data_IF_009995699356
#
_entry.id   IF_009995699356
#
_cell.length_a   1.000
_cell.length_b   1.000
_cell.length_c   1.000
_cell.angle_alpha   90.00
_cell.angle_beta   90.00
_cell.angle_gamma   90.00
#
_symmetry.space_group_name_H-M   'P 1'
#
loop_
_entity.id
_entity.type
_entity.pdbx_description
1 polymer ?
#
# COMPACT_ATOMS: atom_id res chain seq x y z
N UNK A 1 6.25 19.91 27.79
CA UNK A 1 4.90 18.96 27.73
C UNK A 1 4.26 19.02 26.53
N UNK A 2 5.51 17.97 25.34
CA UNK A 2 5.13 17.66 24.31
C UNK A 2 5.08 16.39 23.32
N UNK A 3 4.48 15.56 24.47
CA UNK A 3 4.44 14.44 24.26
C UNK A 3 2.92 13.59 23.90
N UNK A 4 1.89 14.62 24.26
CA UNK A 4 0.54 14.30 23.49
C UNK A 4 -0.26 14.78 22.43
N UNK A 5 0.53 15.27 21.65
CA UNK A 5 -0.32 15.64 19.92
C UNK A 5 0.30 14.57 18.98
N UNK A 6 0.89 13.95 18.84
CA UNK A 6 1.34 12.51 17.78
C UNK A 6 0.44 11.74 18.00
N UNK A 7 -0.38 11.34 19.26
CA UNK A 7 -0.92 9.76 19.33
C UNK A 7 -2.48 9.71 18.56
N UNK A 8 -3.02 10.94 18.39
CA UNK A 8 -4.23 10.54 17.92
C UNK A 8 -4.56 10.43 16.28
N UNK A 9 -3.82 10.52 15.58
CA UNK A 9 -3.70 9.76 14.14
C UNK A 9 -3.45 8.47 14.09
N UNK A 10 -2.09 7.83 14.66
CA UNK A 10 -1.96 6.75 14.77
C UNK A 10 -2.88 5.75 15.30
N UNK A 11 -3.75 6.91 16.47
CA UNK A 11 -4.55 5.57 16.95
C UNK A 11 -6.19 5.50 15.59
N UNK A 12 -6.30 6.43 15.34
CA UNK A 12 -7.60 6.84 14.56
C UNK A 12 -7.39 5.43 13.22
N UNK A 13 -5.82 5.73 12.52
CA UNK A 13 -5.41 4.86 11.30
C UNK A 13 -5.47 3.78 11.80
N UNK A 14 -5.08 3.16 13.22
CA UNK A 14 -4.84 1.99 14.35
C UNK A 14 -6.82 0.79 14.34
N UNK A 15 -7.56 2.02 14.57
CA UNK A 15 -8.86 1.68 14.60
C UNK A 15 -9.67 1.72 13.33
N UNK A 16 -10.06 2.32 12.12
CA UNK A 16 -9.49 2.06 10.76
C UNK A 16 -8.97 0.94 10.28
N UNK A 17 -7.90 0.81 10.58
CA UNK A 17 -7.52 -0.84 10.13
C UNK A 17 -7.81 -2.26 10.70
N UNK A 18 -8.93 -1.78 12.11
CA UNK A 18 -9.19 -2.73 12.52
C UNK A 18 -10.96 -3.23 12.37
N UNK A 19 -11.31 -1.98 11.78
CA UNK A 19 -12.70 -1.62 11.05
C UNK A 19 -12.68 -2.56 9.64
N UNK A 20 -11.77 -2.28 9.19
CA UNK A 20 -11.58 -2.18 7.42
C UNK A 20 -11.25 -3.95 7.61
N UNK A 21 -10.36 -4.77 8.46
CA UNK A 21 -10.15 -6.00 9.03
C UNK A 21 -11.60 -7.13 9.10
N UNK A 22 -12.23 -6.29 10.08
CA UNK A 22 -13.24 -6.52 10.36
C UNK A 22 -14.80 -6.63 9.65
N UNK A 23 -14.56 -5.19 8.42
CA UNK A 23 -15.23 -5.66 7.15
C UNK A 23 -15.18 -6.82 6.32
N UNK A 24 -14.08 -6.79 5.91
CA UNK A 24 -13.95 -7.91 5.12
C UNK A 24 -13.45 -9.11 5.32
N UNK A 25 -13.77 -9.85 6.59
CA UNK A 25 -13.94 -11.20 6.85
C UNK A 25 -15.48 -11.30 6.42
N UNK A 26 -16.36 -10.71 6.35
CA UNK A 26 -17.37 -11.07 6.05
C UNK A 26 -17.59 -11.55 4.78
N UNK A 27 -16.73 -10.97 3.55
CA UNK A 27 -16.83 -11.34 2.48
C UNK A 27 -16.57 -12.96 1.88
N UNK A 28 -17.20 -13.17 1.21
CA UNK A 28 -17.02 -14.87 0.62
C UNK A 28 -16.53 -14.71 -1.47
N UNK A 29 -15.74 -15.33 -1.45
CA UNK A 29 -14.83 -15.80 -2.80
C UNK A 29 -15.13 -17.02 -3.42
N UNK A 30 -15.36 -16.70 -4.41
CA UNK A 30 -16.23 -18.25 -5.47
C UNK A 30 -14.60 -18.27 -6.25
N UNK A 31 -14.61 -19.63 -6.70
CA UNK A 31 -14.31 -20.27 -7.59
C UNK A 31 -13.34 -19.34 -8.56
N UNK A 32 -12.77 -18.91 -9.36
CA UNK A 32 -11.14 -19.37 -9.59
C UNK A 32 -10.21 -18.91 -7.85
N UNK A 33 -10.53 -17.78 -7.11
CA UNK A 33 -10.16 -17.96 -6.15
C UNK A 33 -10.09 -19.00 -5.07
N UNK A 34 -9.07 -20.01 -4.53
CA UNK A 34 -9.22 -20.66 -3.80
C UNK A 34 -8.24 -20.20 -2.45
N UNK A 35 -7.35 -18.96 -2.74
CA UNK A 35 -7.03 -18.59 -1.06
C UNK A 35 -6.82 -17.59 -1.21
N UNK A 36 -7.05 -16.44 -0.06
CA UNK A 36 -7.21 -15.50 0.33
C UNK A 36 -5.54 -15.02 1.90
N UNK A 37 -5.37 -14.22 1.14
CA UNK A 37 -3.88 -13.43 2.53
C UNK A 37 -4.66 -12.24 2.96
N UNK A 38 -4.32 -12.00 4.04
CA UNK A 38 -4.77 -10.37 4.86
C UNK A 38 -3.54 -10.67 5.13
N UNK A 39 -2.45 -9.61 5.04
CA UNK A 39 -0.85 -9.08 5.85
C UNK A 39 -1.70 -8.40 6.86
N UNK A 40 -2.64 -7.08 6.96
CA UNK A 40 -3.11 -6.77 7.91
C UNK A 40 -3.66 -7.21 9.81
N UNK A 41 -3.80 -8.72 9.30
CA UNK A 41 -3.55 -10.03 10.58
C UNK A 41 -2.19 -10.29 11.17
N UNK A 42 -1.91 -11.34 10.24
CA UNK A 42 -0.83 -12.35 10.39
C UNK A 42 0.50 -11.19 10.36
N UNK A 43 0.57 -10.46 9.35
CA UNK A 43 1.75 -9.26 9.45
C UNK A 43 1.76 -7.82 10.01
N UNK A 44 0.70 -7.92 11.21
CA UNK A 44 -0.13 -6.87 12.00
C UNK A 44 1.00 -5.81 12.52
N UNK A 45 1.75 -6.50 13.30
CA UNK A 45 3.48 -6.06 13.92
C UNK A 45 4.14 -5.50 12.83
N UNK A 46 4.84 -5.91 12.11
CA UNK A 46 5.24 -4.91 10.84
C UNK A 46 4.41 -3.95 10.47
N UNK A 47 3.08 -3.83 9.93
CA UNK A 47 2.14 -2.83 9.64
C UNK A 47 1.94 -1.80 10.49
N UNK A 48 1.84 -2.07 12.29
CA UNK A 48 1.72 -1.09 13.16
C UNK A 48 3.08 -0.14 13.40
N UNK A 49 4.12 -0.94 13.16
CA UNK A 49 5.54 -0.10 13.04
C UNK A 49 5.58 0.77 12.07
N UNK A 50 5.35 0.51 10.69
CA UNK A 50 5.12 1.46 9.94
C UNK A 50 4.22 2.38 10.62
N UNK A 51 2.93 2.50 10.66
CA UNK A 51 1.81 3.29 11.12
C UNK A 51 2.53 4.85 12.13
N UNK A 52 3.18 3.80 13.10
CA UNK A 52 3.56 4.56 14.44
C UNK A 52 4.79 5.59 13.66
N UNK A 53 5.94 4.72 13.26
CA UNK A 53 6.81 5.47 12.69
C UNK A 53 6.56 6.86 11.71
N UNK A 54 6.16 6.65 10.52
CA UNK A 54 5.53 7.26 9.38
C UNK A 54 4.21 7.80 9.35
N UNK A 55 3.39 7.13 10.26
CA UNK A 55 2.12 7.93 9.91
C UNK A 55 1.25 9.01 10.92
N UNK A 56 2.28 9.20 11.58
CA UNK A 56 1.43 10.04 12.94
C UNK A 56 1.43 11.66 12.69
N UNK A 57 1.53 12.26 11.34
CA UNK A 57 1.51 13.52 10.89
C UNK A 57 0.36 13.74 9.46
N UNK A 58 -0.08 14.91 9.67
CA UNK A 58 -0.64 14.99 8.02
C UNK A 58 0.32 14.92 6.70
N UNK A 59 0.04 14.54 5.65
CA UNK A 59 0.69 14.07 4.25
C UNK A 59 0.03 15.32 3.23
N UNK A 60 1.46 15.51 2.45
CA UNK A 60 1.36 16.42 1.38
C UNK A 60 0.58 15.47 -0.03
N UNK A 61 1.08 14.47 0.00
CA UNK A 61 0.44 13.38 -0.67
C UNK A 61 0.52 11.98 -0.17
N UNK A 62 -0.49 11.41 -0.57
CA UNK A 62 -0.78 9.95 0.04
C UNK A 62 -0.73 9.13 -1.55
N UNK A 63 0.24 8.15 -1.91
CA UNK A 63 0.70 7.16 -2.75
C UNK A 63 -0.33 5.93 -2.59
N UNK A 64 -1.15 5.74 -3.91
CA UNK A 64 -2.46 4.36 -3.55
C UNK A 64 -1.69 3.48 -4.55
N UNK A 65 -1.03 1.82 -3.58
CA UNK A 65 -1.24 1.05 -4.58
C UNK A 65 -2.50 0.10 -4.49
N UNK A 66 -2.83 -0.80 -5.75
CA UNK A 66 -3.83 -1.48 -5.93
C UNK A 66 -3.74 -2.73 -4.59
N UNK A 67 -3.29 -3.66 -4.25
CA UNK A 67 -3.50 -4.75 -3.35
C UNK A 67 -1.67 -5.42 -2.93
N UNK A 68 -1.35 -6.01 -1.92
CA UNK A 68 0.14 -6.50 -1.64
C UNK A 68 0.31 -7.36 -2.81
N UNK A 69 1.81 -7.56 -3.32
CA UNK A 69 2.55 -8.02 -4.36
C UNK A 69 3.01 -9.30 -2.85
N UNK A 70 3.25 -10.35 -3.63
CA UNK A 70 3.36 -12.15 -2.71
C UNK A 70 4.74 -11.89 -1.95
N UNK A 71 5.95 -11.16 -2.82
CA UNK A 71 6.61 -11.12 -2.07
C UNK A 71 7.46 -9.72 -1.10
N UNK A 72 6.55 -8.92 -0.95
CA UNK A 72 6.79 -7.21 -0.84
C UNK A 72 5.26 -6.83 0.79
N UNK A 73 4.43 -6.36 0.48
CA UNK A 73 3.40 -6.53 1.44
C UNK A 73 3.06 -7.86 2.54
N UNK A 74 2.44 -8.76 1.44
CA UNK A 74 2.12 -10.01 2.02
C UNK A 74 3.67 -10.73 2.87
N UNK A 75 4.85 -10.54 2.95
CA UNK A 75 5.80 -10.82 3.80
C UNK A 75 6.29 -9.61 4.85
N UNK A 76 5.64 -8.53 4.52
CA UNK A 76 6.17 -7.62 5.60
C UNK A 76 5.79 -6.55 6.40
N UNK A 77 3.71 -6.80 6.04
CA UNK A 77 2.82 -6.03 6.12
C UNK A 77 3.26 -4.67 6.10
N UNK A 78 3.99 -3.93 5.18
CA UNK A 78 4.28 -2.45 4.84
C UNK A 78 4.04 -2.96 2.81
N UNK A 79 3.73 -1.55 2.95
CA UNK A 79 2.66 -1.69 1.45
C UNK A 79 4.03 -1.33 0.42
N UNK A 80 4.32 -2.10 -0.44
CA UNK A 80 5.50 -2.52 -1.67
C UNK A 80 6.30 -2.47 -0.55
N UNK A 81 6.17 -3.69 0.38
CA UNK A 81 7.08 -3.48 1.53
C UNK A 81 8.69 -4.72 0.92
N UNK A 82 9.09 -4.71 0.10
CA UNK A 82 10.40 -5.56 -0.11
C UNK A 82 11.38 -5.74 0.95
N UNK A 83 11.37 -6.89 1.00
CA UNK A 83 12.04 -7.15 2.87
C UNK A 83 13.42 -6.13 3.07
N UNK A 84 14.45 -5.74 2.11
CA UNK A 84 16.06 -5.10 2.27
C UNK A 84 15.63 -3.82 2.43
N UNK A 85 14.51 -2.81 1.84
CA UNK A 85 14.24 -1.13 1.97
C UNK A 85 13.22 -1.74 3.26
N UNK A 86 12.51 -2.67 3.68
CA UNK A 86 11.52 -2.35 5.00
C UNK A 86 12.81 -2.53 6.18
N UNK A 87 13.93 -3.54 5.83
CA UNK A 87 14.33 -3.47 6.89
C UNK A 87 15.89 -2.50 6.88
N UNK A 88 16.64 -2.43 5.70
CA UNK A 88 17.77 -1.78 5.76
C UNK A 88 17.52 -0.15 5.56
N UNK A 89 16.42 0.56 5.07
CA UNK A 89 16.11 1.98 5.12
C UNK A 89 15.39 2.38 5.61
N UNK A 90 14.08 1.45 6.00
CA UNK A 90 13.18 2.18 6.74
C UNK A 90 13.53 1.84 8.48
N UNK A 91 14.29 0.74 8.89
CA UNK A 91 14.67 0.08 9.89
C UNK A 91 13.40 -0.79 10.78
N UNK A 92 12.57 -1.22 10.05
CA UNK A 92 11.72 -2.18 10.59
C UNK A 92 11.57 -3.33 10.46
N UNK A 93 11.84 -3.93 11.83
CA UNK A 93 11.35 -5.19 11.85
C UNK A 93 10.50 -5.65 12.65
N UNK A 94 10.15 -6.93 12.40
CA UNK A 94 8.54 -7.00 13.29
C UNK A 94 8.30 -9.07 12.85
N UNK A 95 7.84 -9.45 13.88
CA UNK A 95 6.67 -10.75 13.99
C UNK A 95 6.04 -10.63 12.80
N UNK A 96 5.63 -11.92 12.07
CA UNK A 96 5.05 -12.22 11.15
C UNK A 96 4.53 -13.63 11.64
N UNK A 97 3.44 -13.64 11.99
CA UNK A 97 2.53 -15.08 11.65
C UNK A 97 2.24 -15.44 10.28
N UNK A 98 1.76 -16.89 10.65
CA UNK A 98 0.99 -17.60 9.36
C UNK A 98 -0.53 -17.35 9.05
N UNK A 99 -0.95 -17.27 7.22
CA UNK A 99 -2.35 -17.01 7.24
C UNK A 99 -2.88 -18.18 7.62
N UNK A 100 -4.10 -18.22 7.74
CA UNK A 100 -4.72 -19.28 7.95
C UNK A 100 -4.70 -21.01 7.19
N UNK A 101 -4.70 -20.34 5.98
CA UNK A 101 -4.91 -21.33 4.83
C UNK A 101 -3.42 -20.98 4.15
N UNK A 102 -2.03 -21.14 4.33
CA UNK A 102 -1.12 -20.68 3.43
C UNK A 102 -1.20 -21.87 1.83
N UNK A 103 -1.08 -21.32 0.64
CA UNK A 103 -0.80 -22.26 -0.39
C UNK A 103 0.84 -22.26 0.07
N UNK A 104 1.11 -23.88 -0.33
CA UNK A 104 2.27 -23.96 -0.82
C UNK A 104 3.27 -23.48 -2.02
N UNK A 105 2.88 -22.95 -2.45
CA UNK A 105 4.00 -21.78 -4.04
C UNK A 105 4.33 -20.96 -3.04
N UNK A 106 3.62 -20.18 -1.95
CA UNK A 106 3.39 -18.67 -1.48
C UNK A 106 3.40 -18.55 0.10
N UNK A 107 4.35 -19.54 0.30
CA UNK A 107 4.92 -19.36 1.93
C UNK A 107 4.86 -17.96 2.20
N UNK A 108 4.70 -17.64 3.60
CA UNK A 108 4.68 -16.56 4.19
C UNK A 108 6.02 -16.86 4.94
N UNK A 109 6.99 -16.23 4.48
CA UNK A 109 8.31 -16.37 5.22
C UNK A 109 8.93 -15.13 6.16
N UNK A 110 8.12 -14.16 6.10
CA UNK A 110 8.13 -12.74 6.70
C UNK A 110 9.69 -12.14 6.24
N UNK A 111 10.34 -11.63 7.20
CA UNK A 111 11.56 -11.14 7.07
C UNK A 111 12.38 -11.82 6.59
N UNK A 112 12.54 -13.10 6.57
CA UNK A 112 13.16 -13.89 5.91
C UNK A 112 13.20 -14.76 4.70
N UNK A 113 11.88 -13.88 4.01
CA UNK A 113 11.78 -13.96 2.55
C UNK A 113 13.22 -13.64 1.56
N UNK A 114 13.23 -14.33 0.69
CA UNK A 114 14.84 -14.04 0.08
C UNK A 114 14.76 -13.80 -1.13
N UNK A 115 13.26 -13.68 -1.85
CA UNK A 115 12.60 -12.68 -3.30
C UNK A 115 12.26 -11.41 -2.65
N UNK A 116 12.92 -10.97 -3.86
CA UNK A 116 12.75 -9.21 -4.00
C UNK A 116 11.32 -8.78 -4.61
N UNK A 117 11.18 -7.96 -4.05
CA UNK A 117 9.78 -7.33 -4.43
C UNK A 117 10.01 -6.05 -5.79
N UNK A 118 10.21 -6.60 -7.10
CA UNK A 118 11.00 -5.86 -7.70
C UNK A 118 10.10 -4.29 -8.03
N UNK A 119 8.88 -4.24 -7.67
CA UNK A 119 7.82 -2.92 -7.76
C UNK A 119 8.26 -2.32 -6.72
N UNK A 120 8.43 -2.69 -5.43
CA UNK A 120 8.83 -2.29 -4.32
C UNK A 120 9.98 -1.81 -3.83
N UNK A 121 10.72 -2.42 -4.15
CA UNK A 121 12.14 -2.08 -4.20
C UNK A 121 12.27 -1.05 -5.72
N UNK A 122 11.92 -1.08 -6.38
CA UNK A 122 11.78 0.33 -8.08
C UNK A 122 10.99 1.81 -6.70
N UNK A 123 10.05 1.29 -5.99
CA UNK A 123 9.34 2.28 -5.44
C UNK A 123 10.50 3.17 -4.08
N UNK A 124 10.86 2.25 -3.38
CA UNK A 124 11.65 2.73 -2.08
C UNK A 124 13.07 2.95 -2.48
N UNK A 125 13.48 2.54 -3.88
CA UNK A 125 14.87 2.68 -4.16
C UNK A 125 14.56 4.15 -4.36
N UNK A 126 13.65 4.73 -5.42
CA UNK A 126 13.31 5.75 -5.75
C UNK A 126 13.66 7.11 -4.55
N UNK A 127 12.86 6.77 -3.65
CA UNK A 127 12.58 7.55 -2.14
C UNK A 127 13.60 7.29 -1.60
N UNK A 128 14.68 6.50 -1.64
CA UNK A 128 15.53 6.66 -1.00
C UNK A 128 16.97 7.52 -1.61
N UNK A 129 16.67 7.59 -3.05
CA UNK A 129 17.86 8.21 -3.78
C UNK A 129 17.59 9.85 -3.47
N UNK A 130 16.05 10.25 -3.71
CA UNK A 130 15.52 11.12 -4.00
C UNK A 130 15.44 12.15 -2.54
N UNK A 131 15.30 11.38 -1.73
CA UNK A 131 15.51 11.94 -0.32
C UNK A 131 16.22 11.41 1.02
N UNK A 132 17.16 11.06 0.81
CA UNK A 132 17.76 10.11 1.70
C UNK A 132 17.57 9.42 2.42
N UNK A 133 16.77 9.97 3.47
CA UNK A 133 16.22 8.90 4.71
C UNK A 133 14.83 9.30 4.59
N UNK A 134 14.19 8.10 5.17
CA UNK A 134 12.77 7.77 5.30
C UNK A 134 12.06 8.95 5.83
N UNK A 135 12.88 9.82 6.88
CA UNK A 135 12.17 10.46 7.59
C UNK A 135 11.64 11.55 6.38
N UNK A 136 12.20 12.11 5.66
CA UNK A 136 12.44 13.19 5.09
C UNK A 136 11.26 12.54 3.58
N UNK A 137 10.88 11.74 3.11
CA UNK A 137 10.29 11.20 1.80
C UNK A 137 8.70 11.37 3.44
N UNK A 138 8.69 10.45 4.31
CA UNK A 138 7.27 10.38 5.02
C UNK A 138 7.52 11.78 5.76
N UNK A 139 8.04 12.91 5.61
CA UNK A 139 7.65 14.06 6.39
C UNK A 139 6.65 14.78 5.14
N UNK A 140 6.46 14.23 4.09
CA UNK A 140 5.55 14.94 2.90
C UNK A 140 4.76 13.86 2.08
N UNK A 141 5.05 12.47 2.41
CA UNK A 141 4.47 11.62 1.60
C UNK A 141 3.66 9.79 2.54
N UNK A 142 2.82 9.45 2.09
CA UNK A 142 2.55 8.36 3.08
C UNK A 142 1.99 7.19 1.96
N UNK A 143 2.48 6.30 1.86
CA UNK A 143 2.27 5.32 0.80
C UNK A 143 1.10 4.15 1.59
N UNK A 144 -0.37 3.63 1.18
CA UNK A 144 -1.53 2.82 1.41
C UNK A 144 -1.39 1.86 0.37
N UNK A 145 -2.07 0.63 0.33
CA UNK A 145 -2.77 0.25 -0.74
C UNK A 145 -4.18 0.19 -0.19
N UNK A 146 -4.78 0.00 -1.56
CA UNK A 146 -6.30 0.18 -1.35
C UNK A 146 -6.91 -0.80 -1.17
N UNK A 147 -6.44 -2.20 -1.54
CA UNK A 147 -7.03 -2.86 -0.73
C UNK A 147 -5.87 -4.42 -0.10
N UNK A 148 -6.23 -3.96 0.86
CA UNK A 148 -5.26 -5.16 1.69
C UNK A 148 -4.94 -6.45 1.68
N UNK A 149 -5.97 -7.29 0.87
CA UNK A 149 -6.34 -8.76 0.18
C UNK A 149 -5.51 -9.41 -0.56
N UNK A 150 -4.99 -10.09 -0.67
CA UNK A 150 -4.13 -11.15 -1.21
C UNK A 150 -5.22 -12.25 -1.63
N UNK A 151 -4.87 -12.53 -3.78
CA UNK A 151 -6.04 -13.55 -3.92
C UNK A 151 -5.09 -14.19 -4.94
N UNK A 152 -5.41 -15.62 -4.43
CA UNK A 152 -4.64 -16.52 -5.34
C UNK A 152 -5.37 -17.80 -6.01
N UNK A 153 -5.38 -18.24 -7.20
CA UNK A 153 -5.99 -19.53 -7.51
C UNK A 153 -4.87 -20.93 -7.02
N UNK A 154 -5.82 -21.98 -7.51
CA UNK A 154 -5.06 -23.25 -6.88
C UNK A 154 -3.54 -23.16 -7.37
N UNK A 155 -3.07 -22.92 -8.79
CA UNK A 155 -1.96 -22.71 -8.86
C UNK A 155 -0.83 -22.03 -8.50
N UNK A 156 -1.49 -21.16 -7.16
CA UNK A 156 -0.69 -19.95 -6.68
C UNK A 156 -0.43 -18.78 -7.73
N UNK A 157 -1.33 -18.75 -8.61
CA UNK A 157 -1.57 -17.82 -9.16
C UNK A 157 -1.95 -16.32 -9.48
N UNK A 158 -0.99 -15.53 -8.76
CA UNK A 158 -2.40 -13.72 -7.85
C UNK A 158 -3.05 -13.83 -9.09
N UNK A 159 -4.24 -13.35 -8.33
CA UNK A 159 -5.62 -12.40 -8.88
C UNK A 159 -5.70 -11.35 -8.28
N UNK A 160 -5.94 -10.86 -8.98
CA UNK A 160 -5.95 -8.66 -8.73
C UNK A 160 -7.19 -8.72 -8.93
N UNK A 161 -7.58 -7.51 -7.98
CA UNK A 161 -9.08 -7.32 -7.52
C UNK A 161 -10.21 -7.15 -8.80
N UNK A 162 -9.59 -6.29 -9.77
CA UNK A 162 -10.17 -6.31 -10.83
C UNK A 162 -10.72 -7.05 -11.64
N UNK A 163 -10.40 -8.32 -11.69
CA UNK A 163 -10.20 -9.72 -12.09
C UNK A 163 -11.24 -10.41 -11.25
N UNK A 164 -11.89 -10.02 -10.20
CA UNK A 164 -12.95 -10.64 -9.35
C UNK A 164 -14.46 -10.47 -10.50
N UNK A 165 -15.54 -11.34 -9.92
CA UNK A 165 -16.35 -11.45 -10.39
C UNK A 165 -17.63 -9.82 -10.04
N UNK A 166 -18.18 -9.40 -10.82
CA UNK A 166 -19.03 -7.85 -10.56
C UNK A 166 -19.32 -8.54 -9.06
N UNK A 167 -19.92 -9.24 -8.97
CA UNK A 167 -20.43 -9.29 -7.77
C UNK A 167 -19.78 -9.16 -6.32
N UNK A 168 -18.59 -10.21 -6.62
CA UNK A 168 -17.58 -9.71 -5.66
C UNK A 168 -16.89 -8.27 -5.39
N UNK A 169 -16.37 -8.29 -6.54
CA UNK A 169 -15.98 -6.87 -7.06
C UNK A 169 -16.31 -5.55 -6.13
N UNK A 170 -17.76 -5.95 -5.77
CA UNK A 170 -18.90 -4.51 -5.73
C UNK A 170 -18.80 -4.37 -4.11
N UNK A 171 -18.79 -5.32 -3.24
CA UNK A 171 -18.44 -5.54 -2.12
C UNK A 171 -17.36 -5.62 -1.31
N UNK A 172 -16.40 -6.37 -2.25
CA UNK A 172 -14.92 -5.23 -1.69
C UNK A 172 -14.89 -4.15 -2.00
N UNK A 173 -15.14 -3.22 -3.00
CA UNK A 173 -15.03 -2.01 -3.45
C UNK A 173 -15.69 -1.60 -2.83
N UNK A 174 -16.52 -1.23 -2.30
CA UNK A 174 -17.38 -0.43 -1.50
C UNK A 174 -16.91 -0.37 -0.28
N UNK A 175 -16.38 -1.58 0.70
CA UNK A 175 -15.47 -1.70 2.07
C UNK A 175 -14.23 -0.72 1.70
N UNK A 176 -13.32 -0.92 0.76
CA UNK A 176 -12.30 -0.20 0.55
C UNK A 176 -12.10 1.16 -0.02
N UNK A 177 -13.42 1.24 -0.88
CA UNK A 177 -13.43 2.96 -0.54
C UNK A 177 -13.90 3.84 0.62
N UNK A 178 -14.61 3.15 1.18
CA UNK A 178 -14.66 3.84 2.36
C UNK A 178 -13.34 3.98 3.18
N UNK A 179 -12.65 2.94 3.15
CA UNK A 179 -11.52 2.81 4.39
C UNK A 179 -10.44 4.12 3.90
N UNK A 180 -10.33 4.36 2.36
CA UNK A 180 -9.66 5.24 1.18
C UNK A 180 -10.01 6.90 1.91
N UNK A 181 -11.48 6.83 1.70
CA UNK A 181 -11.69 7.88 2.34
C UNK A 181 -11.65 8.66 3.72
N UNK A 182 -11.68 7.36 4.78
CA UNK A 182 -11.44 7.96 5.84
C UNK A 182 -9.81 7.94 6.22
N UNK A 183 -9.08 7.13 5.51
CA UNK A 183 -7.76 7.47 5.65
C UNK A 183 -7.81 8.68 5.10
N UNK A 184 -7.83 9.50 3.81
CA UNK A 184 -7.75 10.61 3.61
C UNK A 184 -8.25 12.19 4.56
N UNK A 185 -9.28 11.74 5.27
CA UNK A 185 -9.91 12.74 6.51
C UNK A 185 -8.44 12.53 7.28
N UNK A 186 -8.04 11.22 7.45
CA UNK A 186 -7.02 11.21 8.36
C UNK A 186 -5.63 12.09 8.32
N UNK A 187 -5.17 11.88 6.87
CA UNK A 187 -3.99 12.13 6.64
C UNK A 187 -4.14 13.88 5.69
N UNK A 188 -5.30 14.49 5.78
CA UNK A 188 -5.43 15.40 4.88
C UNK A 188 -4.73 16.09 3.60
N UNK A 189 -4.87 14.90 2.73
CA UNK A 189 -3.40 15.34 1.70
C UNK A 189 -4.16 16.34 0.72
N UNK A 190 -3.21 17.31 0.08
CA UNK A 190 -3.33 18.10 -0.89
C UNK A 190 -3.69 16.78 -1.98
N UNK A 191 -3.25 15.70 -2.34
CA UNK A 191 -2.84 15.19 -3.55
C UNK A 191 -3.47 13.55 -2.74
N UNK A 192 -4.09 12.78 -3.61
CA UNK A 192 -3.55 11.36 -3.69
C UNK A 192 -3.45 10.83 -4.91
N UNK A 193 -2.06 10.19 -5.12
CA UNK A 193 -1.93 9.68 -6.51
C UNK A 193 -2.23 7.94 -6.56
N UNK A 194 -2.62 7.16 -7.55
CA UNK A 194 -2.63 6.22 -7.83
C UNK A 194 -1.58 5.47 -8.50
N UNK A 195 -0.88 4.83 -7.60
CA UNK A 195 0.13 3.95 -8.49
C UNK A 195 0.19 2.98 -9.63
N UNK A 196 -0.21 3.50 -10.65
CA UNK A 196 -0.67 2.31 -11.75
C UNK A 196 -2.55 3.23 -12.03
N UNK A 197 -2.98 2.30 -13.21
CA UNK A 197 -4.61 2.82 -12.96
C UNK A 197 -5.49 2.70 -12.64
N UNK A 198 -5.42 1.47 -12.04
CA UNK A 198 -6.50 0.75 -11.22
C UNK A 198 -6.20 1.67 -10.17
N UNK A 199 -5.69 1.86 -9.05
CA UNK A 199 -5.83 2.99 -8.09
C UNK A 199 -6.47 4.44 -8.32
N UNK A 200 -5.92 4.83 -9.35
CA UNK A 200 -6.00 6.15 -9.97
C UNK A 200 -7.71 6.34 -10.24
N UNK A 201 -7.79 4.94 -10.42
CA UNK A 201 -9.66 4.85 -10.52
C UNK A 201 -10.33 4.99 -10.11
N UNK A 202 -9.80 3.87 -8.92
CA UNK A 202 -10.52 3.87 -7.58
C UNK A 202 -10.32 5.02 -6.71
N UNK A 203 -8.96 5.73 -6.77
CA UNK A 203 -9.25 6.91 -6.09
C UNK A 203 -10.39 8.08 -6.61
N UNK A 204 -10.52 8.48 -7.58
CA UNK A 204 -11.46 9.09 -8.51
C UNK A 204 -13.06 8.45 -8.10
N UNK A 205 -13.14 7.37 -7.89
CA UNK A 205 -14.55 6.73 -7.63
C UNK A 205 -14.73 6.65 -6.04
N UNK A 206 -13.84 6.88 -5.37
CA UNK A 206 -14.17 6.83 -3.55
C UNK A 206 -14.64 8.60 -3.44
N UNK A 207 -13.43 9.23 -4.07
CA UNK A 207 -12.98 10.54 -3.78
C UNK A 207 -13.78 11.85 -4.26
N UNK A 208 -14.37 11.24 -5.51
CA UNK A 208 -14.94 12.31 -6.21
C UNK A 208 -15.64 13.25 -5.39
N UNK A 209 -16.31 13.67 -4.24
CA UNK A 209 -17.23 14.85 -3.55
C UNK A 209 -16.24 15.18 -2.58
N UNK A 210 -14.87 15.10 -2.28
CA UNK A 210 -13.86 15.34 -0.98
C UNK A 210 -13.43 16.34 -1.69
N UNK A 211 -13.23 17.21 -2.78
CA UNK A 211 -12.29 18.10 -3.55
C UNK A 211 -10.80 18.40 -2.96
N UNK A 212 -10.26 16.38 -3.35
CA UNK A 212 -8.94 16.58 -3.41
C UNK A 212 -8.55 15.75 -4.88
N UNK A 213 -7.51 16.73 -5.06
CA UNK A 213 -6.65 16.51 -6.01
C UNK A 213 -6.00 14.68 -6.21
N UNK A 214 -6.40 15.08 -7.47
CA UNK A 214 -6.13 13.12 -7.65
C UNK A 214 -5.39 12.96 -9.03
N UNK A 215 -4.53 12.03 -8.94
CA UNK A 215 -3.47 11.87 -9.91
C UNK A 215 -3.02 10.60 -10.48
N UNK A 216 -1.99 10.19 -11.22
CA UNK A 216 -1.25 8.95 -11.89
C UNK A 216 -0.09 9.05 -11.56
N UNK A 217 0.76 8.19 -11.29
CA UNK A 217 2.15 7.57 -11.46
C UNK A 217 1.79 6.42 -12.14
N UNK A 218 3.08 6.02 -12.93
CA UNK A 218 3.47 4.63 -13.46
C UNK A 218 3.54 3.55 -12.79
N UNK A 219 3.13 2.56 -13.06
CA UNK A 219 3.14 1.46 -11.70
C UNK A 219 4.53 0.98 -12.27
N UNK A 220 5.68 0.75 -10.86
CA UNK A 220 6.61 0.05 -11.25
C UNK A 220 7.28 -1.07 -11.45
N UNK A 221 5.89 -1.95 -11.93
CA UNK A 221 5.73 -3.24 -12.44
C UNK A 221 6.47 -4.01 -13.40
N UNK A 222 7.64 -5.28 -13.08
CA UNK A 222 8.30 -5.65 -14.52
C UNK A 222 7.33 -5.55 -15.97
N UNK A 223 6.18 -5.92 -15.24
CA UNK A 223 5.21 -6.00 -16.47
C UNK A 223 4.93 -5.01 -17.44
N UNK A 224 5.30 -3.68 -17.17
CA UNK A 224 4.72 -2.44 -17.60
C UNK A 224 6.33 -2.06 -18.36
N UNK A 225 6.81 -2.19 -19.71
CA UNK A 225 8.22 -2.23 -20.76
C UNK A 225 8.31 -0.46 -20.36
N UNK A 226 7.66 0.05 -19.93
CA UNK A 226 8.04 1.75 -19.62
C UNK A 226 9.11 1.54 -18.68
N UNK A 227 8.89 1.16 -17.50
CA UNK A 227 9.22 1.14 -15.99
C UNK A 227 10.63 0.39 -16.08
N UNK A 228 10.74 -0.95 -17.31
CA UNK A 228 11.94 -1.28 -17.34
C UNK A 228 12.92 -0.62 -18.22
N UNK A 229 12.60 0.76 -18.13
CA UNK A 229 13.66 1.71 -19.14
C UNK A 229 13.83 2.98 -18.29
N UNK A 230 13.54 2.84 -17.28
CA UNK A 230 13.77 3.69 -15.87
C UNK A 230 12.74 4.44 -15.66
N UNK A 231 12.43 3.87 -14.58
CA UNK A 231 10.87 4.04 -13.88
C UNK A 231 10.73 5.50 -12.73
N UNK A 232 12.44 5.41 -12.10
CA UNK A 232 12.60 6.52 -11.35
C UNK A 232 12.47 8.01 -11.71
N UNK A 233 12.93 7.85 -13.37
CA UNK A 233 13.09 9.31 -13.53
C UNK A 233 11.76 9.46 -14.38
N UNK A 234 10.91 8.67 -14.51
CA UNK A 234 9.54 8.48 -15.20
C UNK A 234 8.62 9.27 -14.40
N UNK A 235 8.85 8.71 -13.01
CA UNK A 235 8.00 8.77 -11.93
C UNK A 235 7.94 10.56 -11.58
N UNK A 236 9.48 10.94 -11.40
CA UNK A 236 9.93 12.40 -11.36
C UNK A 236 9.47 13.17 -12.38
N UNK A 237 9.50 12.76 -13.54
CA UNK A 237 8.17 13.67 -14.83
C UNK A 237 6.79 13.53 -14.23
N UNK A 238 6.27 12.39 -14.34
CA UNK A 238 4.82 12.35 -13.97
C UNK A 238 4.57 13.34 -12.79
N UNK A 239 5.51 13.35 -11.78
CA UNK A 239 5.31 14.15 -10.39
C UNK A 239 5.26 15.59 -10.48
N UNK A 240 6.33 16.16 -11.22
CA UNK A 240 6.90 17.75 -11.89
C UNK A 240 5.18 17.70 -12.75
N UNK A 241 4.77 17.16 -13.62
CA UNK A 241 3.35 17.61 -14.97
C UNK A 241 2.39 17.93 -13.68
N UNK A 242 2.33 17.13 -12.67
CA UNK A 242 1.25 17.48 -11.64
C UNK A 242 1.66 18.68 -11.10
N UNK A 243 2.65 19.02 -11.27
CA UNK A 243 3.21 20.45 -9.92
C UNK A 243 3.75 20.07 -8.82
N UNK A 244 3.55 18.60 -8.78
CA UNK A 244 4.41 17.96 -7.46
C UNK A 244 5.70 17.69 -7.64
N UNK A 245 6.70 19.35 -7.76
CA UNK A 245 7.87 19.68 -7.76
C UNK A 245 8.70 20.56 -6.92
N UNK A 246 7.79 20.75 -6.28
CA UNK A 246 7.75 21.93 -4.62
C UNK A 246 8.54 21.17 -3.62
N UNK A 247 9.18 19.93 -4.20
CA UNK A 247 10.25 19.16 -3.20
C UNK A 247 11.31 19.32 -3.30
N UNK A 248 12.23 20.38 -3.67
CA UNK A 248 13.37 20.84 -4.14
C UNK A 248 13.75 21.96 -2.98
N UNK A 249 12.78 22.82 -2.16
CA UNK A 249 13.49 23.32 -0.94
C UNK A 249 12.95 22.20 0.28
#
# INVERSE_FOLDING_TARGET
>A
MAASRHLPRVKKISELTDQLIGSLRHLRFSAPVTHIYNPLVYARDGYDRYLRRFGSTTKAVVLVGMNPGPFGMAQTGVPFGDVEMVTGWMGIHASVEQPRAPHPKRPVLGFACRRSEVSGRRLWGWAKQRFGTPDNFFSRFFVLNYCPLVFMEESGRNRTPDKLPASEKKGLFAICDHALQQAVEIYQPQWVIGIGGFAEKRAVAALVDMGIRIGRISHPSPANPRANKGWANLVETELSAMGVDWLSE
#
